data_IF_729393375778
#
_entry.id   IF_729393375778
#
_cell.length_a   1.000
_cell.length_b   1.000
_cell.length_c   1.000
_cell.angle_alpha   90.00
_cell.angle_beta   90.00
_cell.angle_gamma   90.00
#
_symmetry.space_group_name_H-M   'P 1'
#
loop_
_entity.id
_entity.type
_entity.pdbx_description
1 polymer ?
#
# COMPACT_ATOMS: atom_id res chain seq x y z
N UNK A 1 -4.48 -23.25 6.84
CA UNK A 1 -3.49 -22.42 8.21
C UNK A 1 -4.01 -21.08 7.66
N UNK A 2 -5.17 -20.69 8.33
CA UNK A 2 -4.92 -19.12 8.37
C UNK A 2 -4.23 -18.76 9.67
N UNK A 3 -3.28 -17.58 8.71
CA UNK A 3 -2.30 -17.11 9.23
C UNK A 3 -3.23 -16.00 10.31
N UNK A 4 -3.54 -16.03 11.45
CA UNK A 4 -4.09 -15.01 11.85
C UNK A 4 -3.95 -13.32 11.75
N UNK A 5 -4.98 -12.64 11.30
CA UNK A 5 -4.26 -10.96 10.80
C UNK A 5 -4.34 -11.25 9.71
N UNK A 6 -3.92 -11.55 8.58
CA UNK A 6 -3.67 -11.41 7.35
C UNK A 6 -4.94 -11.12 6.40
N UNK A 7 -5.13 -10.02 5.92
CA UNK A 7 -6.43 -9.75 5.27
C UNK A 7 -5.68 -10.53 3.93
N UNK A 8 -6.91 -10.80 2.98
CA UNK A 8 -6.87 -11.05 1.50
C UNK A 8 -6.73 -9.75 1.02
N UNK A 9 -5.78 -9.42 -0.47
CA UNK A 9 -6.10 -8.42 -0.98
C UNK A 9 -6.65 -8.32 -2.08
N UNK A 10 -7.99 -7.95 -2.67
CA UNK A 10 -8.92 -8.21 -3.30
C UNK A 10 -8.72 -7.35 -4.60
N UNK A 11 -9.20 -7.42 -6.21
CA UNK A 11 -9.29 -6.46 -7.11
C UNK A 11 -7.85 -6.33 -7.46
N UNK A 12 -6.56 -7.38 -7.13
CA UNK A 12 -5.28 -6.76 -7.60
C UNK A 12 -5.31 -6.27 -9.22
N UNK A 13 -4.38 -5.11 -9.82
CA UNK A 13 -3.91 -4.83 -10.51
C UNK A 13 -2.93 -4.39 -10.44
N UNK A 14 -1.80 -4.82 -11.15
CA UNK A 14 -0.51 -4.75 -11.65
C UNK A 14 -0.04 -3.36 -12.57
N UNK A 15 0.68 -2.99 -11.86
CA UNK A 15 1.30 -1.19 -12.58
C UNK A 15 2.58 -1.15 -13.01
N UNK A 16 2.94 -0.66 -14.42
CA UNK A 16 4.31 -0.53 -14.38
C UNK A 16 4.36 1.11 -13.91
N UNK A 17 4.82 1.85 -13.52
CA UNK A 17 5.11 3.24 -12.58
C UNK A 17 6.58 3.68 -12.76
N UNK A 18 6.88 4.53 -13.77
CA UNK A 18 8.80 4.80 -13.94
C UNK A 18 9.31 3.37 -13.78
N UNK A 19 8.70 2.74 -14.19
CA UNK A 19 10.08 1.55 -14.33
C UNK A 19 9.56 0.54 -13.42
N UNK A 20 8.83 0.87 -11.94
CA UNK A 20 8.98 0.71 -10.77
C UNK A 20 7.77 -0.56 -11.37
N UNK A 21 7.27 -1.74 -10.88
CA UNK A 21 6.50 -2.37 -10.50
C UNK A 21 5.62 -2.21 -9.08
N UNK A 22 4.54 -1.65 -9.35
CA UNK A 22 3.17 -1.31 -8.09
C UNK A 22 2.30 -2.42 -8.65
N UNK A 23 1.24 -2.21 -7.21
CA UNK A 23 0.08 -2.83 -7.90
C UNK A 23 -1.04 -2.35 -6.73
N UNK A 24 -2.34 -2.06 -7.22
CA UNK A 24 -3.59 -1.56 -6.63
C UNK A 24 -4.38 -2.98 -6.08
N UNK A 25 -4.89 -2.51 -4.78
CA UNK A 25 -6.16 -3.61 -4.69
C UNK A 25 -6.93 -3.23 -3.28
N UNK A 26 -7.80 -3.94 -3.44
CA UNK A 26 -8.62 -3.34 -1.76
C UNK A 26 -8.99 -4.63 -0.83
N UNK A 27 -8.57 -3.94 0.27
CA UNK A 27 -8.74 -4.65 1.64
C UNK A 27 -10.15 -4.34 2.29
N UNK A 28 -10.88 -5.23 3.47
CA UNK A 28 -11.84 -5.49 4.02
C UNK A 28 -11.41 -5.61 5.55
N UNK A 29 -11.01 -4.79 6.33
CA UNK A 29 -10.79 -5.39 7.85
C UNK A 29 -11.91 -5.74 8.26
N UNK A 30 -11.70 -6.39 9.40
CA UNK A 30 -12.89 -6.83 10.15
C UNK A 30 -13.94 -5.71 10.49
N UNK A 31 -15.10 -5.74 10.15
CA UNK A 31 -16.64 -5.20 11.10
C UNK A 31 -16.17 -3.51 9.82
N UNK A 32 -15.29 -3.56 9.11
CA UNK A 32 -14.66 -1.93 8.28
C UNK A 32 -15.14 -2.03 6.99
N UNK A 33 -15.31 -1.11 6.17
CA UNK A 33 -15.36 -0.89 5.04
C UNK A 33 -13.98 -1.12 4.09
N UNK A 34 -14.31 -1.78 2.53
CA UNK A 34 -12.81 -1.56 1.86
C UNK A 34 -12.11 -0.18 1.71
N UNK A 35 -10.74 -0.77 1.78
CA UNK A 35 -9.86 0.17 1.70
C UNK A 35 -8.92 0.32 0.43
N UNK A 36 -8.88 1.12 -0.78
CA UNK A 36 -7.68 1.25 -1.57
C UNK A 36 -7.12 1.29 -1.06
N UNK A 37 -5.85 0.14 -1.28
CA UNK A 37 -4.60 0.25 -1.41
C UNK A 37 -3.28 0.29 -2.27
N UNK A 38 -2.29 0.51 -2.08
CA UNK A 38 -1.24 0.65 -3.15
C UNK A 38 0.08 -0.06 -2.58
N UNK A 39 0.35 -1.18 -3.41
CA UNK A 39 1.54 -1.52 -2.64
C UNK A 39 2.29 -1.73 -3.39
N UNK A 40 3.91 -1.32 -3.15
CA UNK A 40 4.60 -1.22 -3.43
C UNK A 40 6.43 -2.35 -2.92
N UNK A 41 6.91 -2.68 -4.11
CA UNK A 41 8.12 -3.38 -4.36
C UNK A 41 9.24 -2.35 -3.79
N UNK A 42 9.49 -2.55 -2.86
CA UNK A 42 10.78 -2.11 -1.88
C UNK A 42 12.09 -3.41 -2.18
N UNK A 43 13.45 -3.12 -2.05
CA UNK A 43 14.21 -4.13 -1.26
C UNK A 43 13.83 -4.70 -0.37
N UNK A 44 13.09 -4.48 0.57
CA UNK A 44 13.07 -4.94 1.85
C UNK A 44 11.84 -6.08 1.39
N UNK A 45 10.85 -6.15 0.57
CA UNK A 45 9.68 -6.90 0.58
C UNK A 45 8.45 -5.91 -0.26
N UNK A 46 7.51 -6.75 -0.09
CA UNK A 46 6.18 -5.70 -0.50
C UNK A 46 5.69 -4.77 0.62
N UNK A 47 5.79 -3.42 0.36
CA UNK A 47 4.92 -2.87 1.43
C UNK A 47 3.24 -2.18 1.21
N UNK A 48 2.07 -2.37 1.47
CA UNK A 48 0.99 -1.72 1.42
C UNK A 48 0.91 -0.18 1.84
N UNK A 49 0.28 0.42 1.43
CA UNK A 49 -0.36 1.71 2.15
C UNK A 49 -1.33 2.09 1.31
N UNK A 50 -1.98 3.25 1.97
CA UNK A 50 -3.50 3.64 2.14
C UNK A 50 -2.91 4.15 0.19
N UNK A 51 -3.56 4.25 -0.86
CA UNK A 51 -3.86 4.49 -2.02
C UNK A 51 -4.07 6.55 -2.40
N UNK A 52 -4.37 6.98 -1.40
CA UNK A 52 -5.23 8.21 -1.33
C UNK A 52 -4.17 9.08 -0.35
N UNK A 53 -4.25 10.19 -1.02
CA UNK A 53 -2.96 10.96 -0.32
C UNK A 53 -4.11 11.87 0.48
N UNK A 54 -3.57 12.12 1.93
CA UNK A 54 -4.55 12.35 3.04
C UNK A 54 -4.56 14.09 3.13
N UNK A 55 -3.97 14.39 2.10
CA UNK A 55 -4.66 15.97 2.06
C UNK A 55 -5.62 16.57 0.85
N UNK A 56 -5.91 15.59 -0.11
CA UNK A 56 -6.35 15.80 -1.24
C UNK A 56 -7.47 14.60 -2.19
N UNK A 57 -7.17 13.47 -1.20
CA UNK A 57 -7.84 12.25 -2.10
C UNK A 57 -7.55 11.71 -3.71
N UNK A 58 -5.91 12.21 -3.75
CA UNK A 58 -5.63 11.74 -4.82
C UNK A 58 -4.93 10.61 -5.05
N UNK A 59 -5.24 9.73 -6.12
CA UNK A 59 -4.22 8.47 -6.21
C UNK A 59 -2.81 8.38 -5.69
N UNK A 60 -2.24 7.83 -4.88
CA UNK A 60 -0.95 7.43 -4.98
C UNK A 60 -0.10 6.98 -5.94
N UNK A 61 -0.46 5.90 -6.65
CA UNK A 61 -0.22 4.65 -7.52
C UNK A 61 0.80 5.71 -8.36
N UNK A 62 0.41 7.12 -9.10
CA UNK A 62 1.57 8.19 -9.73
C UNK A 62 2.74 8.52 -8.85
N UNK A 63 2.65 8.55 -7.48
CA UNK A 63 3.69 8.86 -6.91
C UNK A 63 5.18 9.00 -7.15
N UNK A 64 5.78 9.54 -6.43
CA UNK A 64 7.77 9.18 -6.59
C UNK A 64 7.76 8.51 -5.68
N UNK A 65 8.74 7.38 -5.66
CA UNK A 65 8.97 6.61 -4.28
C UNK A 65 10.71 6.85 -4.35
N UNK A 66 10.76 7.34 -2.60
CA UNK A 66 12.47 7.57 -2.97
C UNK A 66 12.44 6.30 -1.84
N UNK A 67 12.80 4.95 -1.99
CA UNK A 67 12.78 4.05 -0.97
C UNK A 67 14.09 4.10 0.16
N UNK A 68 15.40 4.81 -0.20
CA UNK A 68 16.26 5.50 0.34
C UNK A 68 16.17 5.71 1.10
N UNK A 69 15.41 7.05 0.88
CA UNK A 69 14.83 8.48 1.95
C UNK A 69 13.45 7.28 2.78
N UNK A 70 12.42 6.16 2.38
CA UNK A 70 11.49 5.67 2.85
C UNK A 70 10.22 6.44 2.58
N UNK A 71 10.08 7.65 1.30
CA UNK A 71 9.46 8.20 1.18
C UNK A 71 8.37 8.37 -0.18
N UNK A 72 7.15 8.14 0.03
CA UNK A 72 6.35 8.51 -1.26
C UNK A 72 5.67 9.99 -1.08
N UNK A 73 5.92 10.47 -2.66
CA UNK A 73 5.77 11.73 -2.45
C UNK A 73 4.52 11.51 -3.48
N UNK A 74 3.44 12.48 -3.00
CA UNK A 74 2.09 12.90 -3.72
C UNK A 74 2.69 13.00 -4.97
N UNK A 75 2.00 12.51 -5.96
CA UNK A 75 2.10 13.20 -7.53
C UNK A 75 1.20 14.79 -7.68
N UNK A 76 0.05 15.09 -7.44
CA UNK A 76 -0.50 16.30 -7.13
C UNK A 76 0.04 17.36 -6.63
N UNK A 77 1.19 17.59 -5.90
CA UNK A 77 1.45 18.72 -5.14
C UNK A 77 3.09 18.54 -4.33
N UNK A 78 3.50 17.30 -4.65
CA UNK A 78 5.13 17.14 -4.01
C UNK A 78 4.78 16.85 -2.74
N UNK A 79 4.00 16.53 -1.69
CA UNK A 79 3.82 16.34 -0.26
C UNK A 79 4.60 14.78 0.00
N UNK A 80 5.44 14.96 0.76
CA UNK A 80 7.01 14.03 1.12
C UNK A 80 5.81 13.17 1.59
N UNK A 81 5.18 11.42 2.16
CA UNK A 81 4.48 11.35 3.13
C UNK A 81 5.92 10.05 3.51
N UNK A 82 6.19 9.91 4.85
CA UNK A 82 6.78 8.72 5.29
C UNK A 82 6.04 7.48 5.43
N UNK A 83 7.01 6.16 4.74
CA UNK A 83 6.24 4.90 4.11
C UNK A 83 5.79 4.48 6.06
N UNK A 84 6.61 4.60 6.85
CA UNK A 84 6.63 4.50 8.07
C UNK A 84 5.97 4.92 9.10
N UNK A 85 5.28 6.19 8.05
CA UNK A 85 4.60 7.82 9.01
C UNK A 85 2.73 6.47 9.11
N UNK A 86 2.09 7.74 10.49
CA UNK A 86 0.67 7.52 11.00
C UNK A 86 0.32 7.65 9.25
N UNK A 87 0.42 8.54 8.53
CA UNK A 87 -0.73 8.85 7.22
C UNK A 87 -0.72 7.82 6.30
N UNK A 88 0.27 7.01 5.84
CA UNK A 88 -0.38 5.86 4.76
C UNK A 88 -0.37 4.32 5.57
N UNK A 89 -0.14 4.80 6.41
CA UNK A 89 -0.73 3.38 7.51
C UNK A 89 0.16 2.00 6.80
N UNK A 90 1.44 1.93 6.97
CA UNK A 90 2.09 1.23 6.08
C UNK A 90 1.62 -0.67 6.44
N UNK A 91 1.66 -1.55 5.95
CA UNK A 91 1.50 -2.85 6.32
C UNK A 91 2.76 -3.76 5.58
N UNK A 92 3.51 -4.67 6.05
CA UNK A 92 4.02 -5.71 5.56
C UNK A 92 2.87 -6.73 4.12
N UNK A 93 3.41 -7.10 3.29
CA UNK A 93 2.37 -7.39 2.16
C UNK A 93 3.90 -9.22 1.72
N UNK A 94 2.96 -10.48 1.89
CA UNK A 94 3.42 -11.12 1.34
C UNK A 94 2.31 -11.74 0.04
N UNK A 95 3.17 -12.44 -0.85
CA UNK A 95 2.67 -13.36 -2.23
C UNK A 95 2.55 -14.47 -2.00
N UNK A 96 1.76 -15.40 -2.01
CA UNK A 96 1.29 -17.06 -2.00
C UNK A 96 0.57 -17.46 -3.39
N UNK A 97 0.91 -18.16 -4.32
CA UNK A 97 0.10 -19.07 -5.21
C UNK A 97 -0.43 -17.26 -5.79
N UNK A 98 0.30 -16.18 -6.42
CA UNK A 98 0.00 -15.40 -7.50
C UNK A 98 -1.47 -14.79 -6.37
N UNK A 99 -1.46 -14.28 -5.34
CA UNK A 99 -2.37 -13.60 -4.04
C UNK A 99 -1.79 -13.15 -3.34
N UNK A 100 -2.27 -11.89 -3.24
CA UNK A 100 -1.86 -10.84 -2.18
C UNK A 100 -2.21 -10.79 -1.15
N UNK A 101 -1.22 -11.20 0.68
CA UNK A 101 -1.66 -11.37 1.83
C UNK A 101 -1.28 -9.67 2.16
N UNK A 102 -2.00 -9.02 3.10
CA UNK A 102 -1.71 -7.68 4.06
C UNK A 102 -1.65 -8.00 5.21
N UNK A 103 -0.57 -7.26 5.99
CA UNK A 103 -0.12 -7.99 7.44
C UNK A 103 -1.03 -7.18 8.34
N UNK A 104 -1.11 -8.36 9.77
CA UNK A 104 -1.90 -7.34 10.64
C UNK A 104 -1.65 -6.23 11.19
N UNK A 105 -2.33 -4.85 11.62
CA UNK A 105 -1.93 -3.83 12.14
C UNK A 105 -1.74 -2.60 11.37
N UNK A 106 -2.10 -2.60 10.04
CA UNK A 106 -2.31 -0.92 8.94
C UNK A 106 -3.67 -0.20 9.29
N UNK A 107 -4.60 -1.10 9.85
CA UNK A 107 -5.65 -0.16 9.79
C UNK A 107 -6.73 -0.24 10.96
N UNK A 108 -5.99 -0.90 12.13
CA UNK A 108 -6.89 -0.85 13.25
C UNK A 108 -6.77 0.64 13.88
N UNK A 109 -7.92 0.98 14.11
CA UNK A 109 -8.00 2.38 14.86
C UNK A 109 -7.54 2.59 16.13
#
# INVERSE_FOLDING_TARGET
MEEEGWLAVEHVRSHLVRGEQRWTGQVVPPGGNAIDILILALRSGLLAVRNRCPHRDVALLLGRLDETAGILECPSHGWELPLAGTELRGAPVIERDGKFFMGPHAFAG
#
